data_IF_428147852332
#
_entry.id   IF_428147852332
#
_cell.length_a   1.000
_cell.length_b   1.000
_cell.length_c   1.000
_cell.angle_alpha   90.00
_cell.angle_beta   90.00
_cell.angle_gamma   90.00
#
_symmetry.space_group_name_H-M   'P 1'
#
loop_
_entity.id
_entity.type
_entity.pdbx_description
1 polymer ?
#
# COMPACT_ATOMS: atom_id res chain seq x y z
N UNK A 1 4.35 -15.04 -8.55
CA UNK A 1 5.36 -14.95 -7.48
C UNK A 1 6.41 -13.79 -7.41
N UNK A 2 7.25 -14.27 -8.47
CA UNK A 2 8.47 -13.00 -8.37
C UNK A 2 8.14 -12.00 -9.32
N UNK A 3 7.00 -11.36 -10.06
CA UNK A 3 6.84 -10.16 -10.70
C UNK A 3 5.94 -9.44 -9.66
N UNK A 4 5.25 -10.14 -8.70
CA UNK A 4 4.28 -9.55 -8.06
C UNK A 4 5.49 -9.26 -6.35
N UNK A 5 6.08 -9.43 -6.21
CA UNK A 5 7.23 -9.29 -5.12
C UNK A 5 7.77 -8.16 -6.11
N UNK A 6 8.48 -7.95 -6.99
CA UNK A 6 9.20 -6.82 -7.62
C UNK A 6 8.06 -5.55 -8.04
N UNK A 7 6.90 -5.75 -8.46
CA UNK A 7 5.44 -4.36 -8.22
C UNK A 7 5.77 -4.15 -6.60
N UNK A 8 5.34 -4.90 -6.06
CA UNK A 8 5.24 -4.59 -4.54
C UNK A 8 6.26 -4.01 -4.07
N UNK A 9 7.32 -4.62 -4.14
CA UNK A 9 8.94 -3.84 -3.75
C UNK A 9 9.33 -1.92 -4.65
N UNK A 10 8.35 -2.03 -5.96
CA UNK A 10 8.99 -0.94 -6.64
C UNK A 10 7.89 0.36 -5.62
N UNK A 11 6.24 -0.31 -5.49
CA UNK A 11 5.30 0.23 -4.70
C UNK A 11 5.86 1.04 -3.39
N UNK A 12 6.60 0.05 -2.89
CA UNK A 12 6.86 0.59 -1.44
C UNK A 12 8.35 1.51 -1.40
N UNK A 13 9.04 1.13 -2.51
CA UNK A 13 10.56 2.52 -3.25
C UNK A 13 9.19 3.86 -2.90
N UNK A 14 8.35 4.01 -3.54
CA UNK A 14 7.85 5.10 -4.12
C UNK A 14 6.85 5.77 -2.58
N UNK A 15 6.87 4.88 -2.02
CA UNK A 15 5.59 5.06 -0.23
C UNK A 15 6.82 6.16 0.38
N UNK A 16 8.28 4.74 0.29
CA UNK A 16 9.34 5.25 1.23
C UNK A 16 9.87 6.79 0.36
N UNK A 17 10.07 7.21 -0.54
CA UNK A 17 10.41 8.57 -1.24
C UNK A 17 9.41 9.66 -1.00
N UNK A 18 8.14 9.18 -1.17
CA UNK A 18 7.11 10.39 -0.43
C UNK A 18 7.10 10.46 1.18
N UNK A 19 7.23 9.19 1.55
CA UNK A 19 7.49 9.78 2.82
C UNK A 19 8.59 10.53 3.60
N UNK A 20 9.92 10.44 2.95
CA UNK A 20 10.91 11.14 3.01
C UNK A 20 10.52 12.58 2.69
N UNK A 21 9.64 12.55 1.23
CA UNK A 21 9.40 14.22 1.00
C UNK A 21 8.69 14.89 1.91
N UNK A 22 7.83 14.02 2.32
CA UNK A 22 6.54 14.35 3.81
C UNK A 22 7.55 15.36 4.74
N UNK A 23 8.63 14.25 5.47
CA UNK A 23 9.61 14.79 6.67
C UNK A 23 10.20 16.01 5.85
N UNK A 24 11.25 16.12 4.76
CA UNK A 24 11.33 17.72 4.13
C UNK A 24 9.99 18.34 4.51
N UNK A 25 9.00 18.57 4.11
CA UNK A 25 8.03 19.84 4.07
C UNK A 25 7.58 19.85 5.41
N UNK A 26 7.85 18.73 6.34
CA UNK A 26 7.83 19.43 7.98
C UNK A 26 8.96 19.97 8.01
N UNK A 27 10.21 19.89 7.72
CA UNK A 27 11.43 20.43 8.39
C UNK A 27 11.53 21.83 7.51
N UNK A 28 10.96 21.84 6.57
CA UNK A 28 11.00 23.23 6.11
C UNK A 28 9.41 24.20 6.44
N UNK A 29 8.88 23.70 7.04
CA UNK A 29 7.51 24.37 7.85
C UNK A 29 6.52 24.64 7.23
N UNK A 30 6.46 23.53 6.29
CA UNK A 30 5.32 23.27 5.24
C UNK A 30 3.77 23.59 6.76
N UNK A 31 2.99 24.06 5.55
CA UNK A 31 1.69 24.07 6.31
C UNK A 31 0.99 22.66 6.63
N UNK A 32 0.05 22.54 8.08
CA UNK A 32 -0.02 21.19 8.23
C UNK A 32 -1.38 20.99 7.43
N UNK A 33 -1.95 21.60 6.56
CA UNK A 33 -2.85 21.22 6.06
C UNK A 33 -2.24 20.35 4.29
N UNK A 34 -1.02 20.82 4.34
CA UNK A 34 -0.66 20.70 2.89
C UNK A 34 0.39 19.17 3.73
N UNK A 35 0.98 19.13 4.75
CA UNK A 35 1.52 18.17 5.00
C UNK A 35 -0.01 16.73 5.52
N UNK A 36 -0.65 17.00 5.78
CA UNK A 36 -2.07 16.09 5.98
C UNK A 36 -2.51 15.81 4.70
N UNK A 37 -2.61 16.36 3.40
CA UNK A 37 -3.12 16.27 1.94
C UNK A 37 -2.45 15.01 1.60
N UNK A 38 -0.44 15.28 2.01
CA UNK A 38 0.61 14.17 1.51
C UNK A 38 0.36 12.92 2.37
N UNK A 39 -0.18 12.85 3.14
CA UNK A 39 0.07 11.86 4.31
C UNK A 39 -1.06 10.91 3.59
N UNK A 40 -1.99 11.76 3.11
CA UNK A 40 -3.34 10.89 2.46
C UNK A 40 -3.14 10.11 1.29
N UNK A 41 -2.41 11.00 0.28
CA UNK A 41 -1.37 10.38 -1.09
C UNK A 41 -0.58 9.17 -0.38
N UNK A 42 0.04 9.12 0.64
CA UNK A 42 0.67 8.14 0.93
C UNK A 42 0.03 6.88 1.49
N UNK A 43 -0.83 7.12 2.15
CA UNK A 43 -2.10 6.46 2.93
C UNK A 43 -2.25 5.08 1.64
N UNK A 44 -2.92 6.13 0.42
CA UNK A 44 -3.80 5.85 -0.80
C UNK A 44 -2.64 4.87 -1.11
N UNK A 45 -1.07 4.95 -1.67
CA UNK A 45 0.02 4.62 -2.16
C UNK A 45 0.06 2.89 -1.47
N UNK A 46 -0.27 2.79 -0.28
CA UNK A 46 0.31 2.15 0.67
C UNK A 46 -0.93 0.77 0.39
N UNK A 47 -2.29 1.20 0.62
CA UNK A 47 -3.14 0.68 0.12
C UNK A 47 -3.38 -0.07 -1.32
N UNK A 48 -2.49 0.67 -2.33
CA UNK A 48 -2.55 -0.01 -3.77
C UNK A 48 -1.65 -1.05 -3.52
N UNK A 49 -0.42 -1.11 -2.64
CA UNK A 49 0.47 -2.12 -2.66
C UNK A 49 -0.10 -3.28 -1.81
N UNK A 50 -1.18 -2.82 -0.86
CA UNK A 50 -1.95 -3.80 0.02
C UNK A 50 -2.64 -4.81 -0.96
N UNK A 51 -3.66 -4.27 -2.14
CA UNK A 51 -4.45 -4.51 -3.30
C UNK A 51 -3.65 -5.54 -3.91
N UNK A 52 -2.43 -5.75 -3.80
CA UNK A 52 -1.46 -6.23 -5.21
C UNK A 52 -1.30 -7.73 -4.09
N UNK A 53 -0.80 -7.26 -2.56
CA UNK A 53 -0.18 -8.65 -2.23
C UNK A 53 -2.03 -9.19 -1.70
N UNK A 54 -2.79 -9.02 -1.85
CA UNK A 54 -3.89 -9.89 -1.20
C UNK A 54 -4.64 -10.34 -2.89
N UNK A 55 -4.46 -9.61 -4.07
CA UNK A 55 -5.02 -9.90 -5.45
C UNK A 55 -4.31 -11.55 -5.41
N UNK A 56 -2.32 -11.57 -5.22
CA UNK A 56 -2.24 -12.57 -5.36
C UNK A 56 -2.42 -13.43 -4.49
N UNK A 57 -2.64 -13.19 -2.86
CA UNK A 57 -3.26 -14.28 -2.04
C UNK A 57 -4.41 -15.16 -2.36
N UNK A 58 -5.40 -14.05 -2.80
CA UNK A 58 -6.65 -14.69 -3.27
C UNK A 58 -6.45 -15.74 -4.20
N UNK A 59 -5.82 -15.39 -5.29
CA UNK A 59 -5.32 -16.45 -6.47
C UNK A 59 -4.94 -17.45 -5.98
N UNK A 60 -4.06 -17.50 -5.32
CA UNK A 60 -3.04 -18.46 -4.53
C UNK A 60 -3.98 -19.33 -3.66
N UNK A 61 -5.17 -19.05 -2.87
CA UNK A 61 -6.34 -19.77 -1.77
C UNK A 61 -7.27 -20.63 -2.89
N UNK A 62 -7.68 -19.54 -3.88
CA UNK A 62 -8.31 -20.40 -4.65
C UNK A 62 -8.24 -21.30 -5.39
N UNK A 63 -6.69 -21.65 -5.90
CA UNK A 63 -5.91 -22.62 -6.44
C UNK A 63 -5.73 -23.53 -5.93
N UNK A 64 -5.56 -23.48 -4.72
CA UNK A 64 -5.28 -24.81 -3.21
C UNK A 64 -6.55 -24.98 -2.87
N UNK A 65 -7.64 -24.74 -3.19
CA UNK A 65 -9.11 -24.96 -2.87
C UNK A 65 -9.15 -24.43 -1.25
N UNK A 66 -8.38 -23.49 -0.99
CA UNK A 66 -8.32 -23.13 0.80
C UNK A 66 -8.60 -21.63 0.92
N UNK A 67 -10.34 -21.48 -0.26
CA UNK A 67 -10.71 -20.15 0.11
C UNK A 67 -11.46 -19.51 1.44
N UNK A 68 -10.91 -18.50 1.78
CA UNK A 68 -11.60 -18.27 3.29
C UNK A 68 -12.13 -16.88 2.95
N UNK A 69 -13.79 -17.00 3.11
CA UNK A 69 -14.91 -15.57 2.81
C UNK A 69 -14.48 -14.63 4.13
N UNK A 70 -14.18 -15.07 5.22
CA UNK A 70 -13.74 -14.47 6.48
C UNK A 70 -12.02 -13.23 6.01
N UNK A 71 -11.37 -13.99 5.66
CA UNK A 71 -10.02 -12.95 5.88
C UNK A 71 -10.46 -12.17 4.17
N UNK A 72 -11.57 -12.60 3.10
CA UNK A 72 -11.80 -11.67 2.30
C UNK A 72 -12.61 -10.36 2.58
N UNK A 73 -13.54 -10.50 3.47
CA UNK A 73 -14.48 -9.81 4.04
C UNK A 73 -13.52 -8.71 4.98
N UNK A 74 -12.81 -8.92 5.71
CA UNK A 74 -11.60 -8.45 6.65
C UNK A 74 -10.78 -7.22 5.80
N UNK A 75 -10.44 -7.25 4.76
CA UNK A 75 -10.17 -6.24 3.69
C UNK A 75 -10.50 -5.89 3.01
N UNK A 76 -12.12 -5.81 2.65
CA UNK A 76 -13.05 -4.94 1.99
C UNK A 76 -13.84 -3.63 2.80
N UNK A 77 -13.58 -4.39 4.17
CA UNK A 77 -14.28 -3.56 5.45
C UNK A 77 -13.12 -1.93 5.41
#
# INVERSE_FOLDING_TARGET
MLEVRKAVSSRLAKVEGHVKSIKKMTDEGRSYEDILLQMAAVRKALQSAEKVIFSEQMKDMVASGEFDQKRVDSFIK
#
